data_IF_660865199799
#
_entry.id   IF_660865199799
#
_cell.length_a   1.000
_cell.length_b   1.000
_cell.length_c   1.000
_cell.angle_alpha   90.00
_cell.angle_beta   90.00
_cell.angle_gamma   90.00
#
_symmetry.space_group_name_H-M   'P 1'
#
loop_
_entity.id
_entity.type
_entity.pdbx_description
1 polymer ?
#
# COMPACT_ATOMS: atom_id res chain seq x y z
N UNK A 1 14.42 -12.81 6.07
CA UNK A 1 13.60 -12.66 4.39
C UNK A 1 12.53 -11.16 4.35
N UNK A 2 12.17 -11.31 2.90
CA UNK A 2 10.98 -9.85 3.15
C UNK A 2 9.97 -10.55 2.90
N UNK A 3 9.21 -10.07 3.69
CA UNK A 3 7.47 -10.43 4.04
C UNK A 3 6.46 -9.65 4.17
N UNK A 4 5.71 -9.96 3.56
CA UNK A 4 4.14 -9.57 3.74
C UNK A 4 3.19 -10.23 5.19
N UNK A 5 3.36 -9.00 6.13
CA UNK A 5 2.82 -9.58 7.36
C UNK A 5 1.23 -8.52 7.68
N UNK A 6 0.41 -8.94 8.08
CA UNK A 6 -0.78 -8.09 8.72
C UNK A 6 -0.22 -6.89 9.99
N UNK A 7 -0.56 -5.82 9.70
CA UNK A 7 -0.63 -4.65 10.64
C UNK A 7 -0.57 -5.17 12.45
N UNK A 8 0.81 -5.11 12.83
CA UNK A 8 1.08 -5.73 13.95
C UNK A 8 1.38 -4.79 15.17
N UNK A 9 1.32 -4.86 16.37
CA UNK A 9 1.75 -3.41 17.36
C UNK A 9 3.37 -4.16 17.72
N UNK A 10 4.03 -5.20 17.65
CA UNK A 10 5.09 -5.50 17.48
C UNK A 10 6.25 -4.53 16.66
N UNK A 11 5.46 -3.94 15.80
CA UNK A 11 6.38 -3.01 14.92
C UNK A 11 6.57 -2.15 15.32
N UNK A 12 5.91 -1.04 16.26
CA UNK A 12 6.06 -0.19 16.54
C UNK A 12 6.91 0.93 16.73
N UNK A 13 8.17 0.39 17.04
CA UNK A 13 9.39 1.38 16.86
C UNK A 13 10.19 1.68 15.69
N UNK A 14 10.20 0.13 14.74
CA UNK A 14 10.49 0.10 13.25
C UNK A 14 9.41 0.93 12.48
N UNK A 15 8.47 1.03 12.43
CA UNK A 15 7.19 1.98 11.87
C UNK A 15 7.70 3.38 12.39
N UNK A 16 7.97 4.28 13.41
CA UNK A 16 8.11 5.21 13.60
C UNK A 16 9.22 5.61 13.07
N UNK A 17 10.21 4.95 12.93
CA UNK A 17 11.92 5.03 12.62
C UNK A 17 11.32 5.51 10.78
N UNK A 18 10.36 4.60 9.94
CA UNK A 18 9.95 4.55 9.09
C UNK A 18 9.26 6.06 8.67
N UNK A 19 8.14 6.17 9.66
CA UNK A 19 7.60 7.20 9.27
C UNK A 19 8.25 8.74 9.46
N UNK A 20 9.63 8.95 10.38
CA UNK A 20 10.06 9.58 10.41
C UNK A 20 11.39 10.14 9.15
N UNK A 21 11.47 8.74 8.49
CA UNK A 21 12.04 9.09 7.44
C UNK A 21 11.40 9.45 5.88
N UNK A 22 10.16 8.88 6.16
CA UNK A 22 9.22 9.38 4.98
C UNK A 22 8.97 10.89 5.13
N UNK A 23 8.81 11.04 6.16
CA UNK A 23 8.62 13.08 6.75
C UNK A 23 9.81 13.62 6.06
N UNK A 24 11.00 13.02 6.56
CA UNK A 24 12.57 13.61 6.01
C UNK A 24 12.92 13.70 4.62
N UNK A 25 11.87 12.60 4.08
CA UNK A 25 12.21 12.98 2.68
C UNK A 25 10.94 13.80 1.80
N UNK A 26 10.05 14.24 2.28
CA UNK A 26 9.09 15.20 1.97
C UNK A 26 8.23 13.90 1.13
N UNK A 27 7.83 12.65 1.64
CA UNK A 27 7.83 11.76 0.91
C UNK A 27 6.37 10.89 1.68
N UNK A 28 5.08 10.49 0.75
CA UNK A 28 3.91 10.04 1.72
C UNK A 28 3.94 8.31 1.83
N UNK A 29 3.53 8.12 3.03
CA UNK A 29 3.70 6.62 2.93
C UNK A 29 2.32 6.18 2.42
N UNK A 30 2.08 5.80 0.88
CA UNK A 30 1.49 4.98 -0.07
C UNK A 30 1.13 3.56 0.15
N UNK A 31 -0.54 3.47 0.35
CA UNK A 31 -0.96 2.20 0.92
C UNK A 31 -0.63 1.76 2.54
N UNK A 32 -0.65 2.54 3.15
CA UNK A 32 -0.54 2.72 4.41
C UNK A 32 -2.22 2.58 4.89
N UNK A 33 -2.89 3.28 4.68
CA UNK A 33 -4.26 3.58 5.18
C UNK A 33 -4.29 4.78 6.18
N UNK A 34 -3.16 5.43 6.43
CA UNK A 34 -2.90 6.98 6.71
C UNK A 34 -3.59 7.93 5.91
N UNK A 35 -3.92 9.01 6.75
CA UNK A 35 -4.53 10.86 6.23
C UNK A 35 -3.10 10.88 5.27
N UNK A 36 -3.45 11.59 4.39
CA UNK A 36 -2.08 12.85 3.88
C UNK A 36 -2.13 13.85 4.58
N UNK A 37 -1.51 14.32 4.86
CA UNK A 37 -0.74 15.67 5.93
C UNK A 37 -1.83 16.49 5.34
N UNK A 38 -1.28 16.76 4.09
CA UNK A 38 -2.14 17.96 3.50
C UNK A 38 -3.67 17.64 2.86
N UNK A 39 -4.56 17.04 3.18
CA UNK A 39 -5.88 16.85 3.26
C UNK A 39 -6.53 17.77 4.07
N UNK A 40 -7.47 18.09 3.94
CA UNK A 40 -8.40 18.63 5.27
C UNK A 40 -9.20 17.50 5.64
N UNK A 41 -9.22 17.38 7.22
CA UNK A 41 -10.08 16.39 7.83
C UNK A 41 -11.57 16.07 7.29
N UNK A 42 -11.94 17.10 7.18
CA UNK A 42 -13.58 17.02 6.18
C UNK A 42 -13.71 16.03 4.87
N UNK A 43 -12.70 15.78 4.38
CA UNK A 43 -12.18 14.97 3.46
C UNK A 43 -11.62 13.77 3.60
N UNK A 44 -11.05 13.59 4.51
CA UNK A 44 -10.64 11.95 5.44
C UNK A 44 -12.17 10.94 5.39
N UNK A 45 -12.28 9.88 5.01
CA UNK A 45 -13.09 9.19 4.80
C UNK A 45 -12.59 8.01 6.33
N UNK A 46 -13.33 8.24 6.79
CA UNK A 46 -12.99 7.05 8.20
C UNK A 46 -12.50 8.06 9.06
N UNK A 47 -12.18 6.88 10.19
CA UNK A 47 -10.61 7.67 10.99
C UNK A 47 -9.77 7.91 10.60
N UNK A 48 -9.34 9.16 11.29
CA UNK A 48 -8.21 10.06 10.85
C UNK A 48 -6.92 9.59 11.64
N UNK A 49 -6.31 8.72 11.28
CA UNK A 49 -4.65 8.20 11.68
C UNK A 49 -3.32 9.10 10.86
N UNK A 50 -2.74 9.75 11.16
CA UNK A 50 -1.77 10.84 11.36
C UNK A 50 -0.37 10.43 12.15
N UNK A 51 0.77 10.35 11.45
CA UNK A 51 2.51 9.55 12.07
C UNK A 51 2.36 10.13 13.60
N UNK A 52 2.09 11.79 13.75
CA UNK A 52 2.76 12.34 14.99
C UNK A 52 1.54 11.14 16.17
N UNK A 53 0.55 11.28 16.10
CA UNK A 53 -1.09 10.37 16.77
C UNK A 53 0.25 8.96 17.15
N UNK A 54 0.31 8.05 16.26
CA UNK A 54 1.06 6.84 16.30
C UNK A 54 2.23 6.43 17.24
N UNK A 55 3.14 7.71 17.66
CA UNK A 55 3.72 7.86 19.13
C UNK A 55 3.09 7.10 19.98
N UNK A 56 1.35 7.42 20.31
CA UNK A 56 0.98 6.39 21.63
C UNK A 56 0.88 4.99 21.12
N UNK A 57 1.46 4.44 21.87
CA UNK A 57 0.79 2.83 21.53
C UNK A 57 -0.41 2.35 21.69
N UNK A 58 -1.35 3.21 22.26
CA UNK A 58 -3.13 2.78 22.22
C UNK A 58 -3.79 3.13 20.78
N UNK A 59 -3.05 4.22 20.50
CA UNK A 59 -3.25 4.95 18.85
C UNK A 59 -2.95 3.88 18.00
N UNK A 60 -1.38 3.54 18.00
CA UNK A 60 -0.90 2.36 17.41
C UNK A 60 -1.53 1.56 17.35
N UNK A 61 -1.55 0.97 18.09
CA UNK A 61 -2.52 -0.59 17.95
C UNK A 61 -4.20 -0.36 17.82
N UNK A 62 -4.81 0.44 17.80
CA UNK A 62 -6.15 1.09 17.03
C UNK A 62 -6.04 1.44 15.69
N UNK A 63 -5.10 1.84 15.34
CA UNK A 63 -4.47 1.74 13.77
C UNK A 63 -4.22 0.82 13.06
N UNK A 64 -3.30 -0.16 14.11
CA UNK A 64 -3.57 -1.63 13.50
C UNK A 64 -4.79 -2.75 13.40
N UNK A 65 -5.46 -2.46 14.57
CA UNK A 65 -7.13 -2.96 14.61
C UNK A 65 -7.91 -2.19 13.29
N UNK A 66 -7.89 -0.87 13.47
CA UNK A 66 -8.49 -0.48 11.46
C UNK A 66 -8.21 -0.94 10.75
N UNK A 67 -6.83 -1.30 10.61
CA UNK A 67 -5.70 -1.42 9.18
C UNK A 67 -6.48 -3.43 8.84
N UNK A 68 -6.28 -3.72 9.53
CA UNK A 68 -6.95 -4.81 9.36
C UNK A 68 -7.99 -5.32 9.51
N UNK A 69 -9.47 -4.21 10.19
CA UNK A 69 -10.41 -4.62 9.47
C UNK A 69 -11.06 -4.35 8.31
N UNK A 70 -10.29 -3.63 7.31
CA UNK A 70 -10.51 -3.14 6.11
C UNK A 70 -10.87 -4.05 4.91
N UNK A 71 -10.64 -5.22 5.09
CA UNK A 71 -10.91 -6.55 4.52
C UNK A 71 -12.50 -6.54 4.42
N UNK A 72 -13.53 -6.25 5.66
CA UNK A 72 -14.55 -6.73 5.71
C UNK A 72 -15.46 -5.43 5.01
N UNK A 73 -15.91 -6.04 3.73
CA UNK A 73 -16.63 -5.14 2.89
C UNK A 73 -17.66 -4.29 3.21
N UNK A 74 -18.93 -4.66 4.59
CA UNK A 74 -19.41 -3.69 5.05
C UNK A 74 -18.76 -3.04 5.69
N UNK A 75 -17.78 -2.97 6.38
CA UNK A 75 -17.25 -1.83 6.83
C UNK A 75 -16.36 -1.02 5.71
N UNK A 76 -15.37 -1.42 5.14
CA UNK A 76 -15.06 -1.14 3.96
C UNK A 76 -16.01 0.07 3.39
N UNK A 77 -17.40 -0.42 2.64
CA UNK A 77 -18.44 0.25 2.02
C UNK A 77 -18.75 1.47 3.00
N UNK A 78 -18.90 1.25 4.09
CA UNK A 78 -19.15 2.23 5.12
C UNK A 78 -18.55 3.83 5.13
N UNK A 79 -17.19 3.72 4.72
CA UNK A 79 -16.87 4.17 4.54
C UNK A 79 -16.09 5.05 2.84
N UNK A 80 -17.15 4.28 1.89
CA UNK A 80 -16.83 4.73 0.47
C UNK A 80 -15.62 3.87 -0.25
N UNK A 81 -14.95 2.81 0.66
CA UNK A 81 -13.89 2.15 -0.16
C UNK A 81 -14.57 0.99 -0.66
N UNK A 82 -13.14 0.10 -1.09
CA UNK A 82 -13.32 -1.11 -1.64
C UNK A 82 -12.68 -1.95 -0.74
N UNK A 83 -13.16 -3.02 -0.25
CA UNK A 83 -12.66 -4.04 0.70
C UNK A 83 -10.65 -4.18 0.04
N UNK A 84 -10.05 -3.89 1.27
CA UNK A 84 -8.82 -4.19 0.88
C UNK A 84 -7.81 -4.76 1.38
N UNK A 85 -6.59 -5.53 1.28
CA UNK A 85 -5.52 -6.50 2.42
C UNK A 85 -4.89 -5.47 2.73
N UNK A 86 -4.47 -4.72 4.13
CA UNK A 86 -3.26 -3.96 4.52
C UNK A 86 -2.36 -4.22 4.83
N UNK A 87 -1.60 -3.96 3.96
CA UNK A 87 0.47 -5.33 4.26
C UNK A 87 1.25 -4.45 4.33
N UNK A 88 1.79 -4.94 5.59
CA UNK A 88 3.17 -4.50 6.17
C UNK A 88 4.27 -5.42 5.14
N UNK A 89 5.36 -4.31 4.58
CA UNK A 89 6.64 -4.95 4.09
C UNK A 89 7.77 -4.97 5.19
N UNK A 90 8.05 -6.15 5.66
CA UNK A 90 8.87 -6.47 6.76
C UNK A 90 10.10 -7.60 6.26
N UNK A 91 11.03 -7.11 7.67
CA UNK A 91 12.40 -8.01 7.15
C UNK A 91 12.72 -8.34 8.85
N UNK A 92 12.40 -9.24 9.81
CA UNK A 92 12.32 -9.64 10.81
C UNK A 92 11.18 -8.79 11.59
N UNK A 93 12.28 -7.94 12.38
CA UNK A 93 11.35 -6.93 13.35
C UNK A 93 11.45 -5.74 12.95
N UNK A 94 12.22 -5.49 11.84
CA UNK A 94 12.30 -3.87 10.71
C UNK A 94 10.84 -4.00 9.54
N UNK A 95 10.11 -3.02 9.87
CA UNK A 95 9.24 -2.25 9.01
C UNK A 95 9.70 -1.53 8.21
N UNK A 96 9.50 -2.24 6.44
CA UNK A 96 10.08 -1.50 5.45
C UNK A 96 9.67 -0.69 4.61
N UNK A 97 8.04 -0.63 4.90
CA UNK A 97 6.97 -0.18 3.60
C UNK A 97 5.81 -0.99 4.30
N UNK A 98 4.61 -0.15 3.27
CA UNK A 98 3.26 -0.81 3.24
C UNK A 98 2.66 -1.12 2.02
N UNK A 99 1.90 -2.08 1.75
CA UNK A 99 1.33 -2.74 0.43
C UNK A 99 -0.11 -2.79 0.78
N UNK A 100 -0.68 -2.16 -0.35
CA UNK A 100 -2.53 -2.37 -0.31
C UNK A 100 -3.01 -3.05 -1.11
N UNK A 101 -3.55 -4.07 -1.21
CA UNK A 101 -4.20 -5.21 -2.18
C UNK A 101 -5.51 -4.87 -1.76
N UNK A 102 -5.88 -4.28 -2.96
CA UNK A 102 -7.61 -3.85 -3.45
C UNK A 102 -8.28 -5.61 -3.50
N UNK A 103 -9.41 -5.69 -3.44
CA UNK A 103 -9.90 -7.07 -3.49
C UNK A 103 -10.31 -7.04 -5.23
N UNK A 104 -11.31 -5.80 -4.91
CA UNK A 104 -11.73 -5.31 -6.58
C UNK A 104 -11.47 -3.98 -7.02
N UNK A 105 -11.96 -3.35 -8.03
CA UNK A 105 -11.64 -2.11 -8.70
C UNK A 105 -13.06 -1.67 -8.69
N UNK A 106 -13.05 -0.12 -8.44
CA UNK A 106 -13.89 0.59 -8.53
C UNK A 106 -13.40 1.46 -9.89
N UNK A 107 -14.71 2.56 -10.71
CA UNK A 107 -13.95 3.46 -11.96
C UNK A 107 -13.11 4.11 -11.42
N UNK A 108 -12.80 4.71 -10.47
CA UNK A 108 -11.82 5.25 -10.09
C UNK A 108 -10.23 4.47 -9.36
N UNK A 109 -10.78 3.23 -8.52
CA UNK A 109 -9.03 2.37 -8.75
C UNK A 109 -9.11 1.85 -9.95
N UNK A 110 -9.71 1.66 -11.12
CA UNK A 110 -9.20 1.24 -12.48
C UNK A 110 -8.70 2.45 -13.41
N UNK A 111 -9.22 3.78 -12.77
CA UNK A 111 -8.04 4.77 -13.50
C UNK A 111 -7.13 5.31 -12.60
N UNK A 112 -6.90 5.53 -11.47
CA UNK A 112 -5.53 6.01 -10.85
C UNK A 112 -5.27 4.78 -9.87
N UNK A 113 -5.75 3.96 -9.19
CA UNK A 113 -4.96 2.91 -8.42
C UNK A 113 -4.48 1.37 -8.58
N UNK A 114 -5.52 1.15 -9.49
CA UNK A 114 -5.39 -0.42 -9.63
C UNK A 114 -5.87 -1.69 -8.40
N UNK A 115 -5.13 -2.96 -8.58
CA UNK A 115 -5.36 -3.53 -7.57
C UNK A 115 -4.44 -3.47 -6.19
N UNK A 116 -3.05 -2.98 -6.50
CA UNK A 116 -1.59 -3.23 -5.81
C UNK A 116 -1.60 -1.14 -5.70
N UNK A 117 -1.14 -1.11 -4.78
CA UNK A 117 -0.13 0.26 -4.09
C UNK A 117 0.70 0.07 -2.60
N UNK A 118 1.88 0.31 -3.16
CA UNK A 118 3.01 0.09 -2.28
C UNK A 118 3.68 1.26 -1.81
N UNK A 119 4.47 1.87 -0.33
CA UNK A 119 6.24 2.34 -0.54
C UNK A 119 6.66 1.38 0.29
N UNK A 120 7.73 2.06 0.00
CA UNK A 120 9.16 1.19 0.76
C UNK A 120 9.71 2.55 1.17
N UNK A 121 10.18 2.27 2.63
CA UNK A 121 10.84 3.60 3.32
C UNK A 121 12.11 3.86 2.96
N UNK A 122 12.44 4.97 2.55
CA UNK A 122 13.79 5.97 1.78
C UNK A 122 14.69 4.93 1.90
N UNK A 123 15.42 4.56 2.90
CA UNK A 123 16.90 3.81 3.01
C UNK A 123 16.87 2.46 2.79
N UNK A 124 15.62 1.35 2.47
CA UNK A 124 15.43 0.57 1.57
C UNK A 124 15.13 0.60 0.23
N UNK A 125 15.32 1.79 -0.83
CA UNK A 125 14.70 1.24 -1.72
C UNK A 125 16.07 1.18 -2.59
N UNK A 126 15.53 1.05 -3.79
CA UNK A 126 16.24 -0.01 -4.56
C UNK A 126 17.56 -1.03 -4.36
N UNK A 127 16.65 -1.66 -3.36
CA UNK A 127 16.97 -3.48 -2.60
C UNK A 127 16.10 -4.58 -2.93
N UNK A 128 15.51 -4.02 -3.62
CA UNK A 128 14.91 -5.65 -4.52
C UNK A 128 13.54 -5.59 -3.82
N UNK A 129 13.40 -4.37 -2.38
CA UNK A 129 12.02 -5.03 -1.18
C UNK A 129 10.84 -4.08 -2.18
N UNK A 130 10.63 -3.46 -2.61
CA UNK A 130 9.68 -3.30 -3.63
C UNK A 130 8.67 -4.45 -4.86
N UNK A 131 9.86 -5.13 -5.60
CA UNK A 131 10.38 -6.07 -6.25
C UNK A 131 9.46 -7.38 -5.58
N UNK A 132 9.90 -7.51 -4.36
CA UNK A 132 9.95 -8.48 -3.44
C UNK A 132 8.47 -8.87 -3.14
N UNK A 133 8.21 -7.65 -3.17
CA UNK A 133 6.64 -7.08 -2.00
C UNK A 133 5.29 -7.38 -3.04
N UNK A 134 5.90 -7.08 -4.41
CA UNK A 134 4.75 -7.05 -5.40
C UNK A 134 4.58 -8.09 -5.95
N UNK A 135 5.60 -8.95 -5.60
CA UNK A 135 5.62 -10.14 -6.16
C UNK A 135 4.99 -11.59 -5.18
N UNK A 136 5.15 -10.99 -4.07
CA UNK A 136 4.27 -11.53 -3.07
C UNK A 136 2.75 -11.16 -3.21
N UNK A 137 2.46 -9.82 -3.13
CA UNK A 137 0.84 -8.99 -3.32
C UNK A 137 0.18 -9.68 -4.54
N UNK A 138 1.20 -9.67 -5.85
CA UNK A 138 0.82 -10.97 -6.70
C UNK A 138 -0.18 -12.52 -6.98
N UNK A 139 0.71 -13.02 -5.70
CA UNK A 139 0.26 -14.92 -4.96
C UNK A 139 -0.98 -14.37 -4.22
N UNK A 140 -1.00 -13.11 -3.70
CA UNK A 140 -2.51 -13.31 -2.53
C UNK A 140 -2.97 -12.45 -3.37
N UNK A 141 -2.95 -11.84 -4.24
CA UNK A 141 -4.21 -11.52 -5.69
C UNK A 141 -4.57 -12.64 -6.30
N UNK A 142 -3.71 -13.53 -6.65
CA UNK A 142 -4.33 -14.51 -7.34
C UNK A 142 -5.16 -16.00 -6.03
N UNK A 143 -4.59 -15.96 -4.84
CA UNK A 143 -5.83 -16.79 -3.85
C UNK A 143 -6.55 -15.80 -3.81
N UNK A 144 -7.09 -14.35 -3.73
CA UNK A 144 -7.93 -14.23 -3.95
C UNK A 144 -9.84 -13.94 -5.40
N UNK A 145 -8.88 -14.91 -6.00
CA UNK A 145 -9.42 -15.16 -7.33
C UNK A 145 -9.32 -14.14 -8.21
N UNK A 146 -8.40 -13.02 -8.40
CA UNK A 146 -7.94 -12.41 -9.03
C UNK A 146 -7.42 -13.05 -10.00
N UNK A 147 -8.09 -13.25 -11.42
CA UNK A 147 -7.45 -13.67 -12.84
C UNK A 147 -6.18 -12.60 -13.37
N UNK A 148 -6.55 -11.40 -13.06
CA UNK A 148 -5.60 -10.43 -13.73
C UNK A 148 -5.51 -9.18 -12.75
N UNK A 149 -4.31 -8.62 -12.23
CA UNK A 149 -4.17 -7.66 -11.65
C UNK A 149 -3.87 -6.32 -12.68
N UNK A 150 -4.44 -5.12 -12.46
CA UNK A 150 -3.75 -3.74 -12.35
C UNK A 150 -3.35 -3.16 -11.77
N UNK A 151 -2.04 -2.91 -12.29
CA UNK A 151 -0.72 -2.48 -11.21
C UNK A 151 -0.37 -0.50 -11.69
N UNK A 152 -0.49 0.34 -11.27
CA UNK A 152 -0.23 1.89 -11.65
C UNK A 152 0.51 2.23 -10.95
N UNK A 153 1.45 2.99 -11.72
CA UNK A 153 2.29 4.17 -11.34
C UNK A 153 2.24 5.59 -12.10
N UNK A 154 2.86 6.65 -11.21
CA UNK A 154 3.33 8.34 -12.79
C UNK A 154 3.70 7.66 -13.40
N UNK A 155 3.93 8.49 -14.36
CA UNK A 155 4.52 8.07 -15.87
C UNK A 155 5.72 8.63 -15.79
N UNK A 156 6.17 9.40 -14.95
CA UNK A 156 7.82 9.69 -14.49
C UNK A 156 8.55 9.06 -13.67
N UNK A 157 7.59 7.94 -12.74
CA UNK A 157 8.20 7.00 -11.92
C UNK A 157 8.69 5.73 -12.93
N UNK A 158 10.12 5.91 -13.18
CA UNK A 158 10.44 4.92 -13.62
C UNK A 158 10.94 3.29 -13.03
N UNK A 159 11.09 4.22 -11.36
CA UNK A 159 11.42 2.88 -10.66
C UNK A 159 10.16 1.72 -10.33
N UNK A 160 9.40 2.41 -10.31
CA UNK A 160 7.55 1.51 -10.10
C UNK A 160 7.69 0.86 -11.43
N UNK A 161 7.47 1.64 -12.56
CA UNK A 161 7.48 0.55 -14.21
C UNK A 161 8.33 -0.64 -14.13
N UNK A 162 9.50 -0.36 -13.41
CA UNK A 162 10.85 -1.20 -13.84
C UNK A 162 10.55 -2.12 -12.71
N UNK A 163 9.69 -2.13 -11.37
CA UNK A 163 9.47 -2.60 -10.51
C UNK A 163 7.89 -3.57 -10.81
N UNK A 164 6.83 -3.27 -11.73
CA UNK A 164 6.01 -3.71 -12.16
C UNK A 164 6.60 -4.71 -13.41
N UNK A 165 7.29 -4.08 -13.82
CA UNK A 165 7.71 -5.09 -15.46
C UNK A 165 8.19 -6.27 -15.26
N UNK A 166 9.06 -6.02 -14.30
CA UNK A 166 9.76 -7.23 -13.32
C UNK A 166 9.06 -8.27 -12.92
N UNK A 167 8.03 -8.12 -12.74
CA UNK A 167 6.55 -8.73 -11.84
C UNK A 167 5.95 -9.07 -13.12
N UNK A 168 6.22 -9.41 -14.55
CA UNK A 168 5.47 -9.89 -15.58
C UNK A 168 3.95 -8.58 -15.88
N UNK A 169 4.41 -7.57 -15.29
CA UNK A 169 2.89 -6.31 -15.88
C UNK A 169 3.21 -5.81 -17.11
N UNK A 170 2.41 -5.94 -17.65
CA UNK A 170 2.33 -5.54 -19.52
C UNK A 170 2.15 -4.49 -19.45
N UNK A 171 2.33 -3.17 -19.94
CA UNK A 171 1.90 -1.72 -20.38
C UNK A 171 0.91 -1.47 -21.01
N UNK A 172 -0.63 -1.30 -20.49
CA UNK A 172 -1.48 -1.32 -21.38
C UNK A 172 -1.80 0.08 -22.27
N UNK A 173 -1.14 1.31 -21.55
CA UNK A 173 -1.42 2.34 -21.84
C UNK A 173 -0.89 3.71 -21.17
N UNK A 174 -0.45 4.61 -20.94
CA UNK A 174 -1.07 6.13 -20.52
C UNK A 174 -2.12 6.51 -20.49
N UNK A 175 -2.51 7.17 -18.96
CA UNK A 175 -3.55 7.87 -19.12
C UNK A 175 -3.59 9.12 -17.90
N UNK A 176 -3.93 10.06 -18.41
CA UNK A 176 -3.57 11.04 -17.41
C UNK A 176 -3.13 11.38 -16.61
N UNK A 177 -1.48 10.64 -17.22
CA UNK A 177 -0.43 11.06 -16.20
C UNK A 177 0.47 9.73 -15.46
N UNK A 178 -0.69 8.59 -15.57
CA UNK A 178 -0.88 7.29 -15.37
C UNK A 178 -0.22 5.82 -16.19
N UNK A 179 0.73 5.28 -15.88
CA UNK A 179 1.32 4.03 -16.30
C UNK A 179 0.11 2.84 -15.72
N UNK A 180 -0.53 2.42 -17.02
CA UNK A 180 -1.43 1.19 -16.51
C UNK A 180 -0.78 -0.34 -17.07
N UNK A 181 -0.59 -1.27 -16.03
CA UNK A 181 0.23 -2.58 -16.15
C UNK A 181 -0.91 -3.75 -15.99
N UNK A 182 -1.32 -4.90 -16.93
CA UNK A 182 -2.12 -5.90 -16.47
C UNK A 182 -0.78 -6.79 -16.07
N UNK A 183 -0.95 -7.72 -14.99
CA UNK A 183 -0.54 -9.07 -14.68
C UNK A 183 -1.09 -9.81 -14.78
N UNK A 184 -0.93 -11.31 -15.26
CA UNK A 184 -1.55 -12.06 -15.65
C UNK A 184 -1.23 -13.20 -14.21
N UNK A 185 -2.20 -13.86 -13.52
CA UNK A 185 -1.80 -14.15 -12.74
C UNK A 185 -2.28 -15.80 -12.69
N UNK A 186 -3.24 -16.27 -13.78
CA UNK A 186 -3.63 -17.62 -13.85
C UNK A 186 -4.82 -18.31 -13.46
#
# INVERSE_FOLDING_TARGET
MIELVDPDVGYHSSWLEAAAEFAAAGDYQHGSGLAPDDMPDDQVRGEIFRPAQLTDPQQFAAFCAAMRARIDRSFAASLGFVPDSKLWIVRGDDFLGSLSLRHELNDWLLREGGHIGYSVRPSERRRGVATEALRQGLERACDLGIDRALVTCDDDNAASAATIERNGGRLEKVVDGKRRYWVELG
#
